data_IF_786589967227
#
_entry.id   IF_786589967227
#
_cell.length_a   1.000
_cell.length_b   1.000
_cell.length_c   1.000
_cell.angle_alpha   90.00
_cell.angle_beta   90.00
_cell.angle_gamma   90.00
#
_symmetry.space_group_name_H-M   'P 1'
#
loop_
_entity.id
_entity.type
_entity.pdbx_description
1 polymer ?
#
# COMPACT_ATOMS: atom_id res chain seq x y z
N UNK A 1 4.03 1.43 -2.39
CA UNK A 1 3.85 0.92 -0.72
C UNK A 1 2.61 -0.28 -0.92
N UNK A 2 2.73 -1.23 -0.26
CA UNK A 2 1.77 -2.71 -0.20
C UNK A 2 2.42 -3.35 1.13
N UNK A 3 1.49 -3.57 1.86
CA UNK A 3 1.35 -4.43 2.89
C UNK A 3 1.18 -5.70 2.30
N UNK A 4 2.07 -7.27 3.09
CA UNK A 4 1.99 -8.51 2.33
C UNK A 4 1.86 -9.40 2.78
N UNK A 5 0.67 -8.71 3.64
CA UNK A 5 -0.09 -10.25 4.19
C UNK A 5 -0.88 -11.23 3.73
N UNK A 6 -1.28 -12.08 3.23
CA UNK A 6 -1.49 -13.14 2.58
C UNK A 6 -3.22 -13.26 3.02
N UNK A 7 -3.43 -13.08 4.31
CA UNK A 7 -4.83 -12.96 4.46
C UNK A 7 -5.46 -11.77 4.48
N UNK A 8 -4.42 -10.22 4.66
CA UNK A 8 -5.06 -9.16 5.16
C UNK A 8 -5.64 -8.54 3.48
N UNK A 9 -6.51 -8.41 3.16
CA UNK A 9 -7.39 -8.35 1.79
C UNK A 9 -7.81 -7.08 1.87
N UNK A 10 -8.29 -6.00 2.79
CA UNK A 10 -8.93 -4.36 3.46
C UNK A 10 -7.54 -3.93 3.68
N UNK A 11 -6.47 -4.11 4.32
CA UNK A 11 -5.46 -3.09 4.62
C UNK A 11 -4.42 -3.49 3.57
N UNK A 12 -4.16 -4.48 3.31
CA UNK A 12 -2.89 -5.61 2.63
C UNK A 12 -3.53 -6.13 1.37
N UNK A 13 -2.49 -6.46 0.65
CA UNK A 13 -2.98 -6.86 -0.71
C UNK A 13 -3.57 -8.58 -1.03
N UNK A 14 -3.55 -9.33 0.16
CA UNK A 14 -3.51 -10.27 0.09
C UNK A 14 -3.07 -11.21 -0.45
N UNK A 15 -1.84 -11.09 -0.84
CA UNK A 15 -0.73 -11.94 -1.12
C UNK A 15 1.04 -11.96 -0.60
N UNK A 16 1.39 -12.56 -0.17
CA UNK A 16 2.66 -13.20 0.50
C UNK A 16 3.64 -12.52 0.11
N UNK A 17 4.87 -11.98 0.62
CA UNK A 17 6.24 -11.33 -0.13
C UNK A 17 6.80 -11.31 -1.09
N UNK A 18 6.54 -12.64 -1.19
CA UNK A 18 7.69 -13.97 -1.33
C UNK A 18 6.33 -14.49 -3.11
N UNK A 19 5.41 -13.82 -3.08
CA UNK A 19 4.59 -14.28 -4.08
C UNK A 19 5.35 -13.90 -5.44
N UNK A 20 5.28 -14.53 -6.74
CA UNK A 20 6.13 -14.21 -7.80
C UNK A 20 5.25 -13.56 -8.22
N UNK A 21 3.46 -13.02 -8.33
CA UNK A 21 3.04 -12.19 -8.70
C UNK A 21 2.90 -10.68 -8.19
N UNK A 22 3.48 -10.53 -6.81
CA UNK A 22 3.50 -9.60 -6.11
C UNK A 22 3.29 -8.05 -6.14
N UNK A 23 4.61 -8.17 -7.46
CA UNK A 23 4.84 -6.88 -8.34
C UNK A 23 3.59 -6.08 -9.38
N UNK A 24 2.81 -7.28 -9.31
CA UNK A 24 2.04 -6.66 -10.43
C UNK A 24 0.42 -6.38 -9.79
N UNK A 25 0.15 -5.46 -10.15
CA UNK A 25 -1.37 -4.95 -8.96
C UNK A 25 -2.40 -5.38 -9.26
N UNK A 26 -2.07 -6.25 -10.81
CA UNK A 26 -4.04 -6.96 -11.27
C UNK A 26 -3.71 -8.24 -10.47
N UNK A 27 -2.36 -8.44 -10.12
CA UNK A 27 -3.13 -10.14 -9.15
C UNK A 27 -3.21 -10.04 -7.84
N UNK A 28 -3.01 -9.04 -7.10
CA UNK A 28 -3.58 -8.26 -5.79
C UNK A 28 -4.92 -8.89 -5.44
N UNK A 29 -5.50 -9.04 -4.00
CA UNK A 29 -6.54 -9.91 -3.81
C UNK A 29 -7.22 -8.89 -2.88
N UNK A 30 -6.46 -7.66 -2.39
CA UNK A 30 -6.50 -6.37 -1.36
C UNK A 30 -6.77 -5.47 -1.90
N UNK A 31 -7.32 -4.52 -1.04
CA UNK A 31 -7.40 -3.13 -1.21
C UNK A 31 -6.38 -2.31 -1.14
N UNK A 32 -5.23 -2.98 -0.16
CA UNK A 32 -4.06 -2.04 -0.07
C UNK A 32 -4.76 -0.15 1.06
N UNK A 33 -5.32 -0.65 2.00
CA UNK A 33 -6.36 1.11 2.31
C UNK A 33 -4.73 1.39 3.20
N UNK A 34 -3.83 0.74 3.78
CA UNK A 34 -2.86 1.04 4.68
C UNK A 34 -1.87 1.87 3.54
N UNK A 35 -1.74 1.22 2.13
CA UNK A 35 -0.71 1.90 1.56
C UNK A 35 -1.24 3.05 0.74
N UNK A 36 -2.55 3.11 0.42
CA UNK A 36 -3.46 4.68 0.51
C UNK A 36 -3.44 5.40 1.24
N UNK A 37 -3.60 5.15 2.83
CA UNK A 37 -3.19 5.85 3.79
C UNK A 37 -1.83 6.61 3.96
N UNK A 38 -0.65 5.62 3.91
CA UNK A 38 0.97 6.06 4.08
C UNK A 38 0.72 7.09 2.95
N UNK A 39 0.29 6.99 1.66
CA UNK A 39 0.72 7.84 0.57
C UNK A 39 0.37 9.08 0.50
N UNK A 40 -1.29 9.82 1.29
CA UNK A 40 -2.02 10.28 1.73
C UNK A 40 -1.50 11.26 2.94
N UNK A 41 -0.51 10.58 3.62
CA UNK A 41 -0.41 10.75 4.48
C UNK A 41 1.31 12.01 4.24
N UNK A 42 2.36 10.82 3.66
CA UNK A 42 3.50 11.61 2.80
C UNK A 42 3.28 12.81 2.32
N UNK A 43 1.49 12.68 1.16
CA UNK A 43 1.48 14.33 0.56
C UNK A 43 1.06 15.29 1.08
N UNK A 44 0.49 15.21 2.38
CA UNK A 44 0.03 16.03 3.38
C UNK A 44 1.00 16.70 4.34
N UNK A 45 2.72 15.88 4.69
CA UNK A 45 3.69 16.41 5.17
C UNK A 45 4.74 17.07 4.25
N UNK A 46 4.60 16.67 2.76
CA UNK A 46 5.24 17.50 1.73
C UNK A 46 4.94 18.97 1.72
N UNK A 47 3.58 18.94 1.81
CA UNK A 47 2.79 20.24 1.69
C UNK A 47 3.46 21.04 2.93
N UNK A 48 3.00 20.45 4.00
CA UNK A 48 3.41 21.23 5.48
C UNK A 48 5.22 21.80 5.29
N UNK A 49 5.73 21.11 4.67
CA UNK A 49 7.49 21.14 4.88
C UNK A 49 7.75 22.21 4.07
N UNK A 50 7.14 22.56 2.51
CA UNK A 50 7.52 23.14 1.54
C UNK A 50 6.10 24.64 1.79
N UNK A 51 5.46 25.05 2.61
CA UNK A 51 4.87 26.06 3.11
C UNK A 51 5.68 26.83 3.96
N UNK A 52 6.87 26.45 4.20
CA UNK A 52 7.39 27.65 4.95
C UNK A 52 8.38 28.29 4.21
#
# INVERSE_FOLDING_TARGET
IAEASPIDTIWGIGLAADDPGIENPSNWKGENLLGYALMEVRDRLQKLAGEN
#
